data_IF_952330302656
#
_entry.id   IF_952330302656
#
_cell.length_a   1.000
_cell.length_b   1.000
_cell.length_c   1.000
_cell.angle_alpha   90.00
_cell.angle_beta   90.00
_cell.angle_gamma   90.00
#
_symmetry.space_group_name_H-M   'P 1'
#
loop_
_entity.id
_entity.type
_entity.pdbx_description
1 polymer ?
#
# COMPACT_ATOMS: atom_id res chain seq x y z
N UNK A 1 -10.16 -1.90 -17.17
CA UNK A 1 -11.56 -1.49 -16.67
C UNK A 1 -11.49 0.19 -17.71
N UNK A 2 -11.03 1.29 -17.46
CA UNK A 2 -11.51 2.49 -17.60
C UNK A 2 -11.43 2.55 -19.51
N UNK A 3 -10.57 2.00 -19.80
CA UNK A 3 -10.86 2.32 -21.46
C UNK A 3 -12.39 1.81 -21.79
N UNK A 4 -12.73 0.62 -21.36
CA UNK A 4 -13.80 0.19 -21.53
C UNK A 4 -14.79 1.00 -21.38
N UNK A 5 -15.08 1.73 -19.50
CA UNK A 5 -16.00 2.23 -19.27
C UNK A 5 -16.10 3.93 -19.73
N UNK A 6 -15.03 4.65 -20.29
CA UNK A 6 -14.39 5.65 -21.49
C UNK A 6 -15.50 5.16 -23.12
N UNK A 7 -15.23 4.06 -23.34
CA UNK A 7 -15.74 3.95 -24.92
C UNK A 7 -17.63 3.77 -24.61
N UNK A 8 -17.70 3.06 -23.16
CA UNK A 8 -18.88 3.27 -23.06
C UNK A 8 -20.14 4.68 -22.66
N UNK A 9 -19.25 5.98 -21.98
CA UNK A 9 -19.85 6.69 -21.67
C UNK A 9 -19.63 7.67 -22.89
N UNK A 10 -18.43 7.06 -24.23
CA UNK A 10 -18.44 8.19 -25.19
C UNK A 10 -18.95 7.70 -26.53
N UNK A 11 -19.83 6.51 -26.17
CA UNK A 11 -20.54 6.07 -27.53
C UNK A 11 -21.71 5.76 -26.98
N UNK A 12 -22.20 6.00 -25.78
CA UNK A 12 -23.67 5.75 -25.32
C UNK A 12 -24.45 7.27 -25.64
N UNK A 13 -25.50 7.18 -26.23
CA UNK A 13 -26.30 8.71 -26.16
C UNK A 13 -26.40 9.13 -24.61
N UNK A 14 -26.26 10.21 -24.68
CA UNK A 14 -26.12 11.36 -23.40
C UNK A 14 -27.17 10.79 -22.55
N UNK A 15 -27.06 10.95 -21.28
CA UNK A 15 -28.27 10.73 -20.23
C UNK A 15 -28.99 9.25 -20.51
N UNK A 16 -28.45 8.30 -20.98
CA UNK A 16 -29.16 7.33 -21.33
C UNK A 16 -28.49 6.56 -19.80
N UNK A 17 -29.10 5.46 -19.46
CA UNK A 17 -28.91 4.64 -18.04
C UNK A 17 -27.18 3.80 -18.23
N UNK A 18 -27.10 4.00 -19.40
CA UNK A 18 -25.60 3.28 -19.90
C UNK A 18 -24.46 4.17 -19.29
N UNK A 19 -24.61 5.48 -19.93
CA UNK A 19 -23.83 6.58 -19.99
C UNK A 19 -23.67 7.14 -18.66
N UNK A 20 -24.69 7.20 -17.97
CA UNK A 20 -24.89 7.57 -16.57
C UNK A 20 -24.30 6.66 -15.39
N UNK A 21 -24.09 5.14 -16.09
CA UNK A 21 -23.43 4.26 -15.21
C UNK A 21 -22.37 4.30 -15.76
N UNK A 22 -21.71 4.24 -17.05
CA UNK A 22 -20.21 4.52 -17.02
C UNK A 22 -19.47 5.58 -16.66
N UNK A 23 -20.34 6.92 -16.14
CA UNK A 23 -19.97 8.11 -16.29
C UNK A 23 -19.55 7.50 -14.25
N UNK A 24 -20.46 7.38 -13.85
CA UNK A 24 -20.04 7.28 -12.28
C UNK A 24 -19.21 5.74 -11.97
N UNK A 25 -19.05 4.96 -12.86
CA UNK A 25 -17.92 4.31 -12.62
C UNK A 25 -16.64 4.76 -13.14
N UNK A 26 -16.66 5.62 -13.82
CA UNK A 26 -15.27 6.75 -14.45
C UNK A 26 -14.96 7.60 -12.98
N UNK A 27 -16.03 8.27 -12.49
CA UNK A 27 -15.76 9.03 -11.05
C UNK A 27 -15.28 8.16 -10.12
N UNK A 28 -15.94 6.81 -9.83
CA UNK A 28 -15.45 6.02 -9.00
C UNK A 28 -14.12 5.96 -9.03
N UNK A 29 -13.56 5.59 -10.13
CA UNK A 29 -12.19 5.09 -10.36
C UNK A 29 -11.18 6.19 -10.18
N UNK A 30 -11.93 7.80 -10.57
CA UNK A 30 -10.74 8.53 -10.61
C UNK A 30 -10.44 8.99 -9.33
N UNK A 31 -11.70 8.94 -8.39
CA UNK A 31 -11.85 9.11 -6.76
C UNK A 31 -10.42 7.95 -6.17
N UNK A 32 -10.30 6.54 -6.78
CA UNK A 32 -9.60 5.51 -6.26
C UNK A 32 -8.38 6.20 -6.53
N UNK A 33 -8.21 6.34 -8.05
CA UNK A 33 -6.61 7.14 -8.52
C UNK A 33 -5.81 8.39 -7.41
N UNK A 34 -6.99 9.21 -7.06
CA UNK A 34 -6.75 10.22 -6.33
C UNK A 34 -6.28 9.45 -4.90
N UNK A 35 -7.15 8.95 -4.37
CA UNK A 35 -6.86 8.28 -2.95
C UNK A 35 -5.59 7.54 -2.91
N UNK A 36 -5.52 6.84 -3.63
CA UNK A 36 -4.58 5.78 -3.77
C UNK A 36 -3.31 5.98 -4.52
N UNK A 37 -3.13 7.76 -5.18
CA UNK A 37 -1.49 7.91 -5.44
C UNK A 37 -0.78 8.76 -4.55
N UNK A 38 0.55 8.52 -4.80
CA UNK A 38 1.58 9.03 -3.84
C UNK A 38 2.37 8.94 -5.02
N UNK A 39 3.25 10.64 -4.66
CA UNK A 39 4.24 11.16 -5.60
C UNK A 39 4.17 10.51 -7.70
N UNK A 40 2.84 10.95 -8.17
CA UNK A 40 2.09 10.25 -9.19
C UNK A 40 2.32 9.46 -9.76
N UNK A 41 2.22 7.87 -8.51
CA UNK A 41 2.59 6.61 -8.61
C UNK A 41 1.39 5.99 -7.98
N UNK A 42 0.85 4.75 -8.51
CA UNK A 42 0.29 3.90 -7.53
C UNK A 42 1.09 2.35 -7.06
N UNK A 43 1.19 2.30 -6.30
CA UNK A 43 1.85 1.30 -5.05
C UNK A 43 0.94 1.13 -4.00
N UNK A 44 -0.01 -0.08 -3.75
CA UNK A 44 -0.81 -0.10 -3.13
C UNK A 44 -0.50 -1.73 -2.55
N UNK A 45 -1.36 -2.26 -1.69
CA UNK A 45 -2.04 -3.66 -1.97
C UNK A 45 -2.61 -4.11 -3.17
N UNK A 46 -2.39 -4.96 -3.76
CA UNK A 46 -3.50 -5.64 -5.29
C UNK A 46 -4.06 -7.01 -4.95
N UNK A 47 -5.25 -7.25 -5.92
CA UNK A 47 -5.77 -8.27 -5.78
C UNK A 47 -4.96 -9.30 -6.70
N UNK A 48 -4.15 -8.46 -8.24
CA UNK A 48 -3.77 -9.42 -8.99
C UNK A 48 -2.39 -8.51 -9.27
N UNK A 49 -0.87 -8.70 -9.37
CA UNK A 49 0.03 -8.07 -10.02
C UNK A 49 0.67 -9.00 -10.12
N UNK A 50 1.50 -8.61 -10.86
CA UNK A 50 2.98 -9.03 -11.41
C UNK A 50 4.43 -8.05 -11.19
N UNK A 51 5.36 -9.21 -11.26
CA UNK A 51 6.98 -8.47 -10.44
C UNK A 51 6.90 -7.38 -11.33
N UNK A 52 6.89 -7.02 -12.53
CA UNK A 52 6.47 -6.11 -12.96
C UNK A 52 6.53 -4.91 -13.07
N UNK A 53 4.93 -5.35 -12.92
CA UNK A 53 4.01 -4.03 -12.17
C UNK A 53 4.44 -3.61 -10.59
N UNK A 54 5.00 -4.40 -9.84
CA UNK A 54 5.28 -4.26 -8.46
C UNK A 54 6.58 -3.47 -8.36
N UNK A 55 7.38 -3.67 -9.08
CA UNK A 55 8.94 -3.22 -8.84
C UNK A 55 8.97 -2.07 -10.29
N UNK A 56 8.24 -2.05 -10.44
CA UNK A 56 7.95 -0.50 -12.00
C UNK A 56 6.88 0.11 -12.27
N UNK A 57 6.06 0.33 -11.51
CA UNK A 57 5.10 0.62 -11.13
C UNK A 57 4.65 2.10 -12.01
N UNK A 58 6.01 2.92 -12.12
CA UNK A 58 5.75 3.68 -13.26
C UNK A 58 5.67 3.31 -15.00
N UNK A 59 6.16 2.41 -14.97
CA UNK A 59 6.03 1.81 -15.99
C UNK A 59 4.34 0.79 -16.35
N UNK A 60 3.36 1.64 -15.66
CA UNK A 60 1.99 1.11 -15.65
C UNK A 60 1.21 2.23 -16.22
N UNK A 61 -0.21 2.02 -16.46
CA UNK A 61 -1.18 3.02 -17.24
C UNK A 61 -1.57 4.07 -16.01
N UNK A 62 -1.40 3.44 -14.94
CA UNK A 62 -1.47 4.86 -14.18
C UNK A 62 -1.31 6.02 -13.58
N UNK A 63 -0.45 6.23 -13.45
CA UNK A 63 0.92 7.19 -13.66
C UNK A 63 0.16 8.24 -14.92
N UNK A 64 -0.06 7.56 -16.04
CA UNK A 64 -0.51 8.47 -17.34
C UNK A 64 -2.08 8.91 -17.17
N UNK A 65 -3.26 8.00 -16.29
CA UNK A 65 -3.98 8.74 -15.78
C UNK A 65 -4.84 9.47 -15.23
N UNK A 66 -3.58 9.24 -13.73
CA UNK A 66 -3.46 10.82 -12.95
C UNK A 66 -3.00 11.91 -13.71
N UNK A 67 -1.87 11.94 -14.33
CA UNK A 67 -1.29 13.00 -15.41
C UNK A 67 -2.61 13.74 -16.08
N UNK A 68 -3.06 13.02 -17.09
CA UNK A 68 -4.27 13.18 -17.61
C UNK A 68 -6.12 13.80 -16.38
N UNK A 69 -6.12 13.38 -15.51
CA UNK A 69 -6.88 13.65 -14.49
C UNK A 69 -6.51 15.02 -13.58
N UNK A 70 -5.57 15.10 -13.13
CA UNK A 70 -4.95 16.01 -12.10
C UNK A 70 -4.11 16.32 -11.88
N UNK A 71 -3.15 16.54 -13.78
CA UNK A 71 -2.17 16.50 -13.47
C UNK A 71 -0.89 16.08 -12.50
N UNK A 72 -0.98 14.99 -12.35
CA UNK A 72 -0.15 14.65 -11.44
C UNK A 72 0.32 13.34 -12.32
N UNK A 73 1.73 12.58 -11.59
CA UNK A 73 2.08 11.15 -12.48
C UNK A 73 3.17 12.10 -13.61
N UNK A 74 2.87 11.11 -14.75
CA UNK A 74 3.75 11.31 -16.22
C UNK A 74 3.63 10.14 -17.47
N UNK A 75 3.23 10.66 -18.58
CA UNK A 75 3.21 10.14 -19.65
C UNK A 75 4.02 9.11 -19.86
N UNK A 76 3.90 7.82 -20.15
CA UNK A 76 4.70 6.84 -20.80
C UNK A 76 3.86 6.27 -21.67
N UNK A 77 4.69 5.05 -22.21
CA UNK A 77 4.16 4.20 -23.69
C UNK A 77 2.87 3.34 -23.20
N UNK A 78 2.05 3.22 -22.22
CA UNK A 78 1.41 2.38 -21.83
C UNK A 78 0.04 3.68 -22.41
N UNK A 79 -0.35 3.89 -22.95
CA UNK A 79 -1.39 4.88 -23.68
C UNK A 79 -2.92 4.35 -23.76
N UNK A 80 -3.11 2.79 -24.29
CA UNK A 80 -3.72 2.67 -25.38
C UNK A 80 -5.21 2.75 -24.34
N UNK A 81 -4.90 2.82 -23.07
CA UNK A 81 -6.25 3.00 -21.95
C UNK A 81 -6.98 4.28 -22.06
N UNK A 82 -5.56 5.21 -22.67
CA UNK A 82 -6.23 6.64 -22.70
C UNK A 82 -6.52 7.32 -23.62
N UNK A 83 -6.65 6.92 -24.87
CA UNK A 83 -7.27 7.13 -26.07
C UNK A 83 -8.89 7.30 -26.01
N UNK A 84 -9.72 6.65 -25.46
CA UNK A 84 -11.00 7.25 -25.51
C UNK A 84 -11.46 8.14 -24.50
N UNK A 85 -10.35 8.52 -22.83
CA UNK A 85 -10.41 9.43 -22.47
C UNK A 85 -9.78 10.79 -22.98
N UNK A 86 -8.70 10.72 -23.95
CA UNK A 86 -8.56 11.97 -24.65
C UNK A 86 -9.03 12.52 -25.61
N UNK A 87 -10.01 11.81 -26.45
CA UNK A 87 -10.69 12.27 -27.53
C UNK A 87 -12.20 12.69 -26.92
N UNK A 88 -12.88 11.66 -25.86
CA UNK A 88 -13.85 11.96 -25.32
C UNK A 88 -13.95 13.29 -24.58
N UNK A 89 -15.27 13.56 -23.96
CA UNK A 89 -15.12 14.70 -23.15
C UNK A 89 -15.93 14.76 -21.44
N UNK A 90 -15.39 13.44 -21.07
CA UNK A 90 -15.22 13.08 -19.54
C UNK A 90 -14.31 13.62 -19.25
N UNK A 91 -14.73 14.73 -17.75
CA UNK A 91 -13.98 15.40 -17.05
C UNK A 91 -14.05 14.58 -15.76
N UNK A 92 -13.02 14.22 -15.06
CA UNK A 92 -13.09 13.68 -14.07
C UNK A 92 -13.37 14.55 -12.49
N UNK A 93 -13.94 14.34 -11.23
CA UNK A 93 -15.00 15.64 -10.68
C UNK A 93 -13.37 16.25 -9.51
N UNK A 94 -13.68 17.79 -9.85
CA UNK A 94 -12.13 18.22 -9.74
C UNK A 94 -12.01 18.26 -8.28
N UNK A 95 -12.98 17.98 -7.16
CA UNK A 95 -12.97 17.96 -6.00
C UNK A 95 -11.96 16.55 -5.71
N UNK A 96 -11.39 15.57 -6.26
CA UNK A 96 -10.43 14.75 -5.96
C UNK A 96 -9.17 14.78 -6.43
N UNK A 97 -9.10 16.27 -6.74
CA UNK A 97 -7.38 16.80 -6.75
C UNK A 97 -7.09 17.02 -4.86
N UNK A 98 -7.89 17.61 -4.40
CA UNK A 98 -7.22 17.75 -2.93
C UNK A 98 -6.54 16.43 -2.17
N UNK A 99 -6.99 15.36 -2.85
CA UNK A 99 -6.45 13.55 -2.19
C UNK A 99 -4.97 13.44 -3.13
N UNK A 100 -4.58 14.06 -4.09
CA UNK A 100 -3.73 14.31 -4.85
C UNK A 100 -2.69 15.20 -4.03
N UNK A 101 -1.35 14.66 -4.22
CA UNK A 101 0.05 15.35 -3.82
C UNK A 101 -0.03 15.99 -2.75
N UNK A 102 -0.71 15.26 -1.73
CA UNK A 102 -0.51 16.01 -0.14
C UNK A 102 0.67 16.51 -0.28
N UNK A 103 0.58 17.43 0.93
CA UNK A 103 1.18 18.50 0.72
C UNK A 103 1.96 18.79 2.62
N UNK A 104 2.94 19.18 3.44
CA UNK A 104 2.91 19.36 4.49
C UNK A 104 2.95 19.23 5.21
N UNK A 105 1.92 19.07 6.47
CA UNK A 105 1.38 18.23 7.33
C UNK A 105 -0.04 17.05 6.92
N UNK A 106 -0.60 17.22 6.14
CA UNK A 106 -1.26 16.31 5.70
C UNK A 106 -1.49 15.02 5.40
N UNK A 107 -2.49 14.04 6.32
CA UNK A 107 -2.31 12.59 6.04
C UNK A 107 -3.33 12.76 5.94
N UNK A 108 -3.62 11.48 4.56
CA UNK A 108 -4.90 10.61 4.41
C UNK A 108 -5.00 9.15 4.87
N UNK A 109 -6.23 8.95 5.15
CA UNK A 109 -6.56 7.29 5.84
C UNK A 109 -7.71 6.83 4.75
N UNK A 110 -7.48 6.15 4.38
CA UNK A 110 -9.18 5.74 3.39
C UNK A 110 -9.20 3.96 3.89
N UNK A 111 -10.20 3.83 4.49
CA UNK A 111 -10.37 2.33 4.69
C UNK A 111 -12.02 1.88 3.65
N UNK A 112 -11.60 0.70 3.28
CA UNK A 112 -12.56 0.26 2.20
C UNK A 112 -12.61 -1.21 2.32
N UNK A 113 -13.81 -1.75 1.74
CA UNK A 113 -14.34 -3.41 1.32
C UNK A 113 -14.47 -3.31 -0.22
N UNK A 114 -13.99 -4.42 -0.44
CA UNK A 114 -13.66 -4.74 -1.85
C UNK A 114 -13.85 -5.94 -2.71
N UNK A 115 -13.92 -5.93 -4.13
CA UNK A 115 -14.29 -7.82 -4.19
C UNK A 115 -15.53 -7.80 -4.03
N UNK A 116 -16.19 -9.33 -5.08
CA UNK A 116 -17.53 -10.45 -5.29
C UNK A 116 -17.72 -10.83 -3.75
N UNK A 117 -18.70 -10.38 -2.82
CA UNK A 117 -18.97 -10.61 -1.77
C UNK A 117 -17.90 -10.32 -0.57
N UNK A 118 -17.42 -9.00 -0.34
CA UNK A 118 -16.49 -8.28 0.48
C UNK A 118 -14.91 -8.93 0.83
N UNK A 119 -14.55 -9.34 -0.61
CA UNK A 119 -13.41 -10.42 -0.28
C UNK A 119 -12.62 -9.81 0.16
N UNK A 120 -12.24 -8.74 0.36
CA UNK A 120 -10.89 -7.93 0.72
C UNK A 120 -11.46 -6.36 1.33
N UNK A 121 -10.75 -6.32 2.61
CA UNK A 121 -10.53 -5.40 3.42
C UNK A 121 -9.43 -4.10 2.97
N UNK A 122 -9.68 -3.25 3.15
CA UNK A 122 -8.15 -2.53 2.64
C UNK A 122 -7.91 -1.21 3.57
N UNK A 123 -6.85 -0.74 4.11
CA UNK A 123 -6.32 0.17 4.98
C UNK A 123 -5.40 1.02 4.08
N UNK A 124 -5.40 2.15 3.84
CA UNK A 124 -4.46 3.05 3.21
C UNK A 124 -4.35 3.93 4.23
N UNK A 125 -2.48 4.52 4.38
CA UNK A 125 -1.96 5.72 5.00
C UNK A 125 -1.33 6.33 4.17
N UNK A 126 -1.24 7.96 3.96
CA UNK A 126 -0.59 8.50 3.27
C UNK A 126 -0.49 9.43 3.84
N UNK A 127 1.03 10.27 3.62
CA UNK A 127 1.37 11.82 4.17
C UNK A 127 1.91 12.49 3.04
N UNK A 128 2.62 13.44 3.19
CA UNK A 128 3.10 14.33 1.91
C UNK A 128 4.48 13.53 1.63
N UNK A 129 5.22 12.19 2.65
CA UNK A 129 6.25 11.95 2.22
C UNK A 129 6.22 10.14 1.89
N UNK A 130 5.40 9.61 2.93
CA UNK A 130 5.14 8.37 2.49
C UNK A 130 3.52 7.31 2.30
N UNK A 131 3.20 6.31 1.88
CA UNK A 131 2.43 6.24 1.76
C UNK A 131 2.69 4.27 2.45
N UNK A 132 1.43 3.97 3.01
CA UNK A 132 1.46 2.76 3.22
C UNK A 132 0.17 2.36 3.41
N UNK A 133 -0.02 0.89 2.66
CA UNK A 133 -1.18 0.33 1.94
C UNK A 133 -1.36 -1.51 2.35
N UNK A 134 -2.14 -1.86 3.03
CA UNK A 134 -2.51 -3.00 3.43
C UNK A 134 -3.51 -4.09 2.99
N UNK A 135 -3.74 -4.79 2.35
CA UNK A 135 -5.31 -5.69 2.15
C UNK A 135 -5.14 -6.55 3.73
N UNK A 136 -5.83 -6.05 4.81
CA UNK A 136 -6.18 -6.69 5.96
C UNK A 136 -7.17 -7.55 6.15
N UNK A 137 -6.98 -8.70 6.74
CA UNK A 137 -7.31 -10.02 7.12
C UNK A 137 -7.60 -10.63 5.61
N UNK A 138 -6.76 -10.26 4.66
CA UNK A 138 -7.06 -11.66 3.29
C UNK A 138 -7.06 -13.12 3.25
N UNK A 139 -7.79 -13.33 3.81
CA UNK A 139 -7.87 -15.05 3.88
C UNK A 139 -6.43 -15.43 4.15
N UNK A 140 -6.42 -15.20 5.59
CA UNK A 140 -5.15 -15.59 6.66
C UNK A 140 -5.06 -17.14 6.63
N UNK A 141 -3.67 -17.24 6.57
CA UNK A 141 -2.46 -18.63 6.64
C UNK A 141 -3.15 -19.70 5.58
N UNK A 142 -4.16 -19.32 4.54
CA UNK A 142 -4.65 -20.15 3.23
C UNK A 142 -3.48 -19.91 2.36
N UNK A 143 -3.19 -20.63 0.91
CA UNK A 143 -2.92 -20.63 -0.09
C UNK A 143 -3.48 -19.50 -0.92
N UNK A 144 -1.92 -18.53 -1.13
CA UNK A 144 -2.11 -17.45 -1.99
C UNK A 144 -2.12 -17.78 -3.46
N UNK A 145 -1.91 -16.66 -4.34
CA UNK A 145 -2.11 -16.45 -5.89
C UNK A 145 -0.68 -15.44 -6.28
N UNK A 146 -1.64 -14.28 -6.54
CA UNK A 146 -0.72 -13.02 -7.22
C UNK A 146 -1.40 -12.20 -6.33
N UNK A 147 -1.83 -11.99 -5.29
CA UNK A 147 -1.54 -10.59 -4.42
C UNK A 147 -0.79 -10.19 -3.93
N UNK A 148 -0.85 -8.80 -3.81
CA UNK A 148 0.08 -7.81 -2.55
C UNK A 148 -0.40 -7.58 -2.12
N UNK A 149 -0.08 -7.28 -0.36
CA UNK A 149 -0.59 -7.83 0.69
C UNK A 149 -0.43 -6.49 1.41
N UNK A 150 0.64 -6.10 1.58
CA UNK A 150 1.70 -4.80 2.08
C UNK A 150 2.12 -4.10 1.00
N UNK A 151 2.37 -2.57 1.42
CA UNK A 151 3.35 -2.00 0.42
C UNK A 151 3.67 -0.90 1.37
N UNK A 152 4.86 -0.36 1.96
CA UNK A 152 5.14 0.73 1.88
C UNK A 152 5.69 1.74 0.44
N UNK A 153 5.75 2.85 0.54
CA UNK A 153 6.58 3.88 -0.79
C UNK A 153 6.90 5.70 -0.19
N UNK A 154 7.89 5.41 -0.76
CA UNK A 154 8.21 7.07 -0.64
C UNK A 154 8.15 7.37 -1.92
N UNK A 155 8.06 7.22 -3.02
CA UNK A 155 7.87 7.40 -4.17
C UNK A 155 7.89 6.00 -5.26
N UNK A 156 7.99 6.44 -6.44
CA UNK A 156 7.61 5.35 -7.62
C UNK A 156 8.62 4.41 -7.76
N UNK A 157 10.02 3.85 -7.08
CA UNK A 157 10.66 3.44 -6.85
C UNK A 157 11.49 2.67 -5.61
N UNK A 158 11.84 3.52 -4.83
CA UNK A 158 11.77 3.97 -2.95
C UNK A 158 10.55 3.10 -2.59
N UNK A 159 10.54 1.70 -2.87
CA UNK A 159 9.22 0.88 -2.33
C UNK A 159 10.02 -0.08 -1.76
N UNK A 160 9.49 -0.71 -0.72
CA UNK A 160 9.26 -2.19 0.25
C UNK A 160 7.80 -2.83 0.21
N UNK A 161 7.87 -3.97 0.16
CA UNK A 161 6.83 -5.03 -0.11
C UNK A 161 7.45 -6.51 0.89
N UNK A 162 6.03 -7.33 1.26
CA UNK A 162 7.01 -8.49 2.16
C UNK A 162 5.90 -9.28 1.54
N UNK A 163 6.66 -10.60 1.21
CA UNK A 163 5.92 -11.92 0.86
C UNK A 163 6.38 -13.25 1.32
N UNK A 164 5.51 -14.25 1.18
CA UNK A 164 6.00 -15.52 0.89
C UNK A 164 5.97 -15.78 -0.53
N UNK A 165 7.86 -16.12 -0.88
CA UNK A 165 7.46 -16.76 -2.15
C UNK A 165 7.33 -18.37 -2.16
N UNK A 166 6.35 -17.92 -3.96
CA UNK A 166 5.86 -19.65 -3.68
C UNK A 166 6.46 -20.21 -4.82
N UNK A 167 7.87 -19.98 -5.48
CA UNK A 167 8.82 -20.69 -6.00
C UNK A 167 9.86 -19.92 -5.46
N UNK A 168 11.13 -20.95 -5.80
CA UNK A 168 12.79 -21.07 -5.70
C UNK A 168 13.18 -20.29 -6.57
N UNK A 169 12.71 -19.86 -7.70
CA UNK A 169 13.42 -19.37 -9.25
C UNK A 169 12.58 -18.11 -9.39
N UNK A 170 13.58 -17.17 -9.38
CA UNK A 170 13.77 -15.95 -9.34
C UNK A 170 13.12 -14.99 -10.17
N UNK A 171 13.50 -15.85 -11.46
CA UNK A 171 12.57 -15.18 -13.21
C UNK A 171 11.64 -16.63 -13.24
N UNK A 172 10.90 -17.14 -12.55
CA UNK A 172 10.21 -18.41 -12.74
C UNK A 172 8.72 -17.65 -13.42
N UNK A 173 8.05 -19.24 -13.62
CA UNK A 173 6.38 -18.63 -13.98
C UNK A 173 5.48 -19.13 -13.60
N UNK A 174 5.89 -19.44 -11.76
CA UNK A 174 5.03 -19.79 -10.63
C UNK A 174 3.76 -18.47 -10.95
N UNK A 175 3.31 -19.16 -10.11
CA UNK A 175 1.61 -18.04 -9.74
C UNK A 175 1.10 -18.67 -8.49
N UNK A 176 1.46 -18.66 -7.28
CA UNK A 176 2.42 -17.68 -6.97
C UNK A 176 3.96 -17.89 -7.36
N UNK A 177 4.68 -16.50 -7.79
CA UNK A 177 6.06 -16.61 -7.83
C UNK A 177 6.79 -15.84 -6.82
N UNK A 178 8.42 -16.00 -7.04
CA UNK A 178 9.27 -15.70 -6.56
C UNK A 178 8.45 -14.09 -5.41
N UNK A 179 8.69 -13.44 -6.13
CA UNK A 179 8.23 -11.80 -5.93
C UNK A 179 6.86 -11.61 -6.20
N UNK A 180 6.25 -12.24 -6.62
CA UNK A 180 4.30 -11.71 -7.33
C UNK A 180 3.71 -12.81 -6.84
N UNK A 181 3.14 -12.31 -6.02
CA UNK A 181 1.79 -12.88 -5.02
C UNK A 181 2.82 -13.85 -3.69
N UNK A 182 1.83 -14.80 -3.27
CA UNK A 182 2.09 -14.99 -1.86
C UNK A 182 1.93 -16.66 -1.64
N UNK A 183 2.79 -17.35 -1.76
CA UNK A 183 2.85 -19.22 -1.21
C UNK A 183 1.93 -19.14 -0.38
N UNK A 184 1.87 -18.38 1.16
CA UNK A 184 0.94 -18.53 1.70
C UNK A 184 0.29 -17.00 2.15
N UNK A 185 -0.46 -16.88 2.60
CA UNK A 185 -0.87 -15.46 2.92
C UNK A 185 -0.70 -15.18 4.10
N UNK A 186 -0.72 -13.86 4.98
CA UNK A 186 -0.22 -13.91 6.00
C UNK A 186 -1.54 -13.41 6.43
N UNK A 187 -1.98 -13.17 7.71
CA UNK A 187 -2.75 -12.39 8.62
C UNK A 187 -1.96 -10.51 8.96
N UNK A 188 -2.48 -10.09 7.50
CA UNK A 188 -2.03 -8.31 7.70
C UNK A 188 -3.00 -7.90 8.70
N UNK A 189 -2.47 -6.40 8.91
CA UNK A 189 -3.28 -5.71 9.54
C UNK A 189 -2.25 -4.11 9.68
N UNK A 190 -3.41 -3.31 10.27
CA UNK A 190 -2.43 -1.79 9.89
C UNK A 190 -3.31 -0.98 10.90
N UNK A 191 -2.90 0.12 11.87
CA UNK A 191 -3.19 1.06 11.92
C UNK A 191 -2.42 2.31 11.85
N UNK A 192 -2.81 3.24 11.27
CA UNK A 192 -2.29 4.76 10.42
C UNK A 192 -1.01 4.11 9.83
N UNK A 193 0.31 4.74 10.36
CA UNK A 193 1.60 4.32 9.66
C UNK A 193 2.47 3.01 9.98
N UNK A 194 1.57 2.12 10.57
CA UNK A 194 2.26 1.24 11.28
C UNK A 194 1.39 -0.16 10.89
N UNK A 195 2.46 -1.51 10.16
CA UNK A 195 1.46 -2.47 9.75
C UNK A 195 2.00 -3.66 10.00
N UNK A 196 1.75 -4.77 10.76
CA UNK A 196 1.77 -6.00 11.34
C UNK A 196 1.32 -7.04 10.38
N UNK A 197 2.27 -7.95 9.92
CA UNK A 197 2.26 -9.16 8.92
C UNK A 197 2.73 -10.29 9.79
N UNK A 198 1.70 -11.11 10.04
CA UNK A 198 1.68 -12.31 10.47
C UNK A 198 2.00 -13.71 9.44
N UNK A 199 2.68 -14.52 9.44
CA UNK A 199 2.76 -15.32 8.73
C UNK A 199 2.74 -17.15 9.52
N UNK A 200 1.87 -17.63 9.01
CA UNK A 200 1.81 -19.14 9.68
C UNK A 200 1.93 -20.03 8.22
N UNK A 201 3.04 -20.33 8.45
CA UNK A 201 3.05 -21.54 6.61
C UNK A 201 3.49 -22.64 6.71
N UNK A 202 1.92 -23.74 6.89
CA UNK A 202 1.44 -24.85 7.44
C UNK A 202 1.70 -25.76 6.31
N UNK A 203 1.98 -25.42 5.02
CA UNK A 203 2.77 -26.64 3.87
C UNK A 203 3.78 -26.54 3.86
N UNK A 204 4.37 -27.73 4.28
CA UNK A 204 6.17 -28.18 4.31
C UNK A 204 6.38 -28.42 3.18
N UNK A 205 5.81 -27.87 1.72
CA UNK A 205 6.17 -28.43 0.76
C UNK A 205 6.77 -26.90 0.55
N UNK A 206 6.15 -25.53 0.78
CA UNK A 206 6.19 -24.49 0.78
C UNK A 206 8.27 -24.13 1.30
N UNK A 207 8.41 -23.18 0.82
CA UNK A 207 9.44 -22.15 1.17
C UNK A 207 9.70 -22.21 3.36
N UNK A 208 10.55 -22.04 4.09
CA UNK A 208 10.65 -22.21 5.08
C UNK A 208 11.05 -20.30 5.41
N UNK A 209 10.74 -19.58 4.89
CA UNK A 209 11.03 -18.30 5.06
C UNK A 209 9.99 -17.28 4.60
N UNK A 210 10.26 -16.11 4.92
CA UNK A 210 9.58 -15.04 3.86
C UNK A 210 10.84 -13.78 3.87
N UNK A 211 10.60 -12.92 2.68
CA UNK A 211 11.55 -11.65 2.32
C UNK A 211 10.35 -10.63 1.94
N UNK A 212 11.11 -9.61 2.95
CA UNK A 212 10.72 -8.27 1.29
C UNK A 212 12.05 -7.68 0.68
N UNK A 213 11.16 -7.29 -0.47
CA UNK A 213 11.95 -6.40 -1.66
C UNK A 213 12.07 -4.97 -1.00
N UNK A 214 13.57 -4.68 -0.95
CA UNK A 214 13.99 -3.52 -0.24
C UNK A 214 15.30 -2.83 -1.41
N UNK A 215 14.79 -1.97 -2.40
CA UNK A 215 16.27 -1.86 -3.57
C UNK A 215 16.74 -0.61 -2.83
N UNK A 216 17.91 -0.97 -2.30
CA UNK A 216 19.00 -0.15 -1.65
C UNK A 216 19.13 0.82 -2.31
N UNK A 217 19.41 0.90 -3.88
CA UNK A 217 19.67 1.85 -4.81
C UNK A 217 18.90 3.06 -5.25
N UNK A 218 17.92 3.01 -4.35
CA UNK A 218 16.80 3.50 -4.59
C UNK A 218 16.32 4.36 -3.55
N UNK A 219 17.31 4.42 -2.51
CA UNK A 219 17.18 5.28 -0.93
C UNK A 219 18.32 6.08 -0.87
N UNK A 220 18.05 6.89 -0.32
CA UNK A 220 19.47 7.88 0.10
C UNK A 220 20.32 7.73 1.34
N UNK A 221 19.79 7.05 1.79
CA UNK A 221 20.45 6.21 2.97
C UNK A 221 19.90 5.13 3.64
N UNK A 222 20.19 4.22 4.58
CA UNK A 222 20.19 2.99 4.94
C UNK A 222 20.77 2.92 6.24
N UNK A 223 20.13 2.52 7.01
CA UNK A 223 20.61 1.55 8.71
C UNK A 223 19.90 -0.04 8.65
N UNK A 224 20.76 -1.40 9.19
CA UNK A 224 20.46 -2.04 9.36
C UNK A 224 21.03 -2.78 11.04
N UNK A 225 20.19 -3.48 11.53
CA UNK A 225 20.66 -3.82 12.59
C UNK A 225 20.25 -5.80 12.34
N UNK A 226 20.22 -6.72 13.21
CA UNK A 226 20.15 -7.98 13.32
C UNK A 226 18.38 -8.29 13.17
N UNK A 227 17.63 -7.39 13.70
CA UNK A 227 16.49 -7.42 13.40
C UNK A 227 15.51 -6.35 12.54
N UNK A 228 16.16 -5.54 12.39
CA UNK A 228 15.46 -4.21 11.75
C UNK A 228 16.21 -3.77 10.71
N UNK A 229 15.79 -2.70 9.73
CA UNK A 229 16.28 -2.01 8.58
C UNK A 229 15.55 -0.38 8.74
N UNK A 230 16.28 0.20 8.38
CA UNK A 230 15.44 2.05 8.28
C UNK A 230 16.00 2.36 7.53
N UNK A 231 15.17 2.87 6.12
CA UNK A 231 15.28 3.51 4.95
C UNK A 231 15.02 4.64 4.77
N UNK A 232 15.79 5.76 4.38
CA UNK A 232 15.37 7.12 3.88
C UNK A 232 15.54 7.78 2.71
N UNK A 233 14.87 8.71 1.94
CA UNK A 233 14.62 9.51 1.05
C UNK A 233 13.74 10.40 1.19
N UNK A 234 14.56 11.83 1.02
CA UNK A 234 13.73 13.04 0.79
C UNK A 234 12.82 13.37 1.47
N UNK A 235 13.21 12.76 2.70
CA UNK A 235 12.52 13.26 4.35
C UNK A 235 11.75 12.16 4.22
N UNK A 236 11.34 11.75 3.68
CA UNK A 236 10.50 10.40 3.74
C UNK A 236 11.40 8.69 4.40
N UNK A 237 10.47 8.33 5.11
CA UNK A 237 11.25 6.72 5.82
C UNK A 237 10.20 5.91 6.10
N UNK A 238 11.16 4.37 6.03
CA UNK A 238 10.28 3.22 6.04
C UNK A 238 11.47 2.37 6.73
N UNK A 239 10.78 1.72 7.71
CA UNK A 239 11.22 1.07 8.42
C UNK A 239 10.72 -0.25 8.50
N UNK A 240 11.89 -1.42 8.62
CA UNK A 240 11.47 -3.00 9.18
C UNK A 240 11.72 -3.42 9.73
N UNK A 241 11.06 -4.34 10.75
CA UNK A 241 11.55 -5.77 11.58
C UNK A 241 10.83 -6.82 11.83
N UNK A 242 11.73 -7.94 11.85
CA UNK A 242 11.47 -9.23 12.09
C UNK A 242 11.54 -9.66 13.02
N UNK A 243 10.63 -10.43 13.48
CA UNK A 243 10.97 -11.52 14.73
C UNK A 243 12.23 -12.17 14.27
N UNK A 244 12.40 -13.07 13.47
CA UNK A 244 13.16 -14.34 13.03
C UNK A 244 14.63 -13.16 12.90
N UNK A 245 14.68 -12.30 12.76
CA UNK A 245 15.70 -11.79 12.08
C UNK A 245 15.95 -11.33 10.54
N UNK A 246 16.26 -10.36 10.26
CA UNK A 246 16.81 -9.85 8.75
C UNK A 246 17.69 -10.17 8.20
N UNK A 247 18.18 -10.99 7.20
CA UNK A 247 19.49 -11.53 6.63
C UNK A 247 19.59 -10.61 4.74
N UNK A 248 20.14 -10.22 4.41
CA UNK A 248 20.43 -9.23 2.86
C UNK A 248 20.94 -10.03 2.23
N UNK A 249 20.84 -10.46 1.00
CA UNK A 249 20.55 -11.22 -0.36
C UNK A 249 22.23 -10.00 -0.65
N UNK A 250 23.44 -10.76 -0.51
CA UNK A 250 24.63 -10.22 -1.32
C UNK A 250 25.07 -10.48 -2.44
N UNK A 251 24.20 -11.64 -3.29
CA UNK A 251 25.14 -12.14 -4.22
C UNK A 251 24.05 -12.16 -5.17
N UNK A 252 23.65 -12.27 -6.82
CA UNK A 252 23.46 -12.75 -7.57
C UNK A 252 22.32 -11.70 -8.00
N UNK A 253 21.25 -11.77 -8.62
CA UNK A 253 19.86 -10.56 -9.27
C UNK A 253 19.16 -10.02 -7.69
N UNK A 254 18.80 -10.71 -6.79
CA UNK A 254 18.32 -10.54 -5.65
C UNK A 254 19.09 -9.45 -4.51
N UNK A 255 21.10 -9.26 -5.06
CA UNK A 255 21.57 -8.80 -4.16
C UNK A 255 21.10 -7.40 -3.96
N UNK A 256 21.27 -7.40 -2.54
CA UNK A 256 20.63 -5.70 -2.20
C UNK A 256 19.46 -5.58 -2.53
N UNK A 257 18.61 -5.77 -2.35
CA UNK A 257 16.89 -5.83 -2.86
C UNK A 257 16.36 -6.85 -1.88
N UNK A 258 16.88 -8.37 -2.02
CA UNK A 258 16.06 -8.94 -1.02
C UNK A 258 16.44 -9.17 0.74
N UNK A 259 15.51 -9.14 1.06
CA UNK A 259 15.92 -9.12 3.00
C UNK A 259 14.93 -10.12 3.67
N UNK A 260 16.11 -11.56 3.76
CA UNK A 260 15.30 -12.69 4.06
C UNK A 260 15.17 -12.65 5.37
N UNK A 261 14.18 -13.35 6.18
CA UNK A 261 13.59 -13.48 7.45
C UNK A 261 13.59 -15.33 7.35
N UNK A 262 14.05 -15.83 8.06
CA UNK A 262 13.56 -17.48 8.00
C UNK A 262 12.15 -17.73 8.93
N UNK A 263 12.07 -19.21 8.95
CA UNK A 263 11.10 -19.43 9.89
C UNK A 263 9.65 -19.75 9.22
N UNK A 264 8.77 -20.56 9.73
CA UNK A 264 7.43 -20.73 9.21
C UNK A 264 6.70 -20.39 10.00
N UNK A 265 6.76 -19.58 11.26
CA UNK A 265 6.28 -18.64 12.11
C UNK A 265 6.75 -16.86 11.96
N UNK A 266 6.57 -16.16 11.55
CA UNK A 266 7.23 -14.80 11.37
C UNK A 266 6.44 -13.61 11.33
N UNK A 267 6.59 -13.11 11.96
CA UNK A 267 5.96 -11.50 11.93
C UNK A 267 7.22 -10.61 11.37
N UNK A 268 6.73 -9.68 10.13
CA UNK A 268 6.78 -8.67 10.62
C UNK A 268 6.12 -7.28 10.59
N UNK A 269 7.15 -6.23 11.53
CA UNK A 269 6.45 -4.76 10.91
C UNK A 269 7.13 -4.34 10.29
N UNK A 270 5.97 -3.37 9.67
CA UNK A 270 6.58 -2.41 8.67
C UNK A 270 6.15 -1.03 8.89
N UNK A 271 6.92 0.25 9.03
CA UNK A 271 6.36 1.89 9.41
C UNK A 271 6.97 2.46 8.32
N UNK A 272 6.12 3.60 8.22
CA UNK A 272 6.08 4.42 7.51
C UNK A 272 6.65 5.78 8.37
N UNK A 273 7.03 6.77 7.74
CA UNK A 273 7.16 8.16 8.59
C UNK A 273 7.76 9.56 7.89
N UNK A 274 7.92 10.42 8.70
CA UNK A 274 8.09 11.57 7.72
C UNK A 274 9.27 12.46 8.32
N UNK A 275 10.12 13.04 7.93
CA UNK A 275 10.97 14.28 8.61
C UNK A 275 10.43 14.90 9.51
N UNK A 276 10.64 15.41 10.71
CA UNK A 276 10.21 15.76 11.66
C UNK A 276 9.25 14.72 12.83
N UNK A 277 8.90 13.97 12.47
CA UNK A 277 9.07 12.90 13.30
C UNK A 277 10.55 11.66 13.69
N UNK A 278 11.29 11.92 11.99
CA UNK A 278 12.47 11.17 12.90
C UNK A 278 13.54 12.41 11.96
N UNK A 279 14.49 12.55 12.19
CA UNK A 279 15.72 13.29 11.98
C UNK A 279 16.73 12.40 10.93
N UNK A 280 16.83 11.13 10.98
CA UNK A 280 17.50 10.32 10.17
C UNK A 280 17.36 9.49 10.71
N UNK A 281 17.81 8.28 9.60
CA UNK A 281 17.82 6.98 9.65
C UNK A 281 18.32 5.87 10.61
N UNK A 282 19.34 6.96 11.51
CA UNK A 282 19.67 6.16 12.72
C UNK A 282 18.92 5.95 14.17
N UNK A 283 17.51 7.31 14.26
CA UNK A 283 16.30 7.76 14.55
C UNK A 283 15.45 6.50 14.79
N UNK A 284 15.67 6.28 13.17
CA UNK A 284 13.79 5.09 12.35
C UNK A 284 14.59 3.82 13.32
N UNK A 285 16.26 3.55 13.11
CA UNK A 285 16.26 2.46 13.23
C UNK A 285 16.47 2.04 14.86
N UNK A 286 16.72 3.22 15.79
CA UNK A 286 16.34 3.46 17.58
C UNK A 286 14.79 3.15 17.27
N UNK A 287 13.49 3.55 16.56
CA UNK A 287 12.55 3.38 17.44
C UNK A 287 11.62 1.68 16.83
N UNK A 288 12.68 1.27 15.48
CA UNK A 288 12.71 0.02 15.06
C UNK A 288 12.74 -0.95 16.11
N UNK A 289 13.92 -0.51 16.87
CA UNK A 289 14.76 -1.66 17.76
C UNK A 289 14.63 -1.51 19.18
N UNK A 290 13.19 -0.81 19.32
CA UNK A 290 12.07 -0.22 20.69
C UNK A 290 11.17 -1.62 20.67
N UNK A 291 10.91 -2.05 19.31
CA UNK A 291 9.38 -2.86 19.00
C UNK A 291 9.97 -4.02 19.25
N UNK A 292 8.82 -4.17 20.25
CA UNK A 292 8.66 -5.91 21.07
C UNK A 292 7.69 -6.85 20.44
N UNK A 293 8.07 -7.59 19.69
CA UNK A 293 7.07 -8.29 19.20
C UNK A 293 6.86 -9.99 19.77
N UNK A 294 5.76 -10.37 20.32
CA UNK A 294 5.49 -11.74 20.93
C UNK A 294 4.62 -12.56 20.56
N UNK A 295 5.00 -12.99 20.03
CA UNK A 295 4.06 -14.07 18.89
C UNK A 295 3.84 -15.38 19.86
N UNK A 296 2.38 -15.59 20.47
CA UNK A 296 1.78 -16.72 21.18
C UNK A 296 1.43 -17.76 20.25
N UNK A 297 0.26 -18.59 20.82
CA UNK A 297 -0.32 -19.31 19.73
C UNK A 297 -0.86 -18.62 18.96
N UNK A 298 -1.53 -19.59 17.40
CA UNK A 298 -1.91 -19.23 16.08
C UNK A 298 -2.89 -17.97 16.37
N UNK A 299 -2.72 -16.85 15.86
CA UNK A 299 -3.60 -15.77 15.85
C UNK A 299 -3.75 -14.75 16.75
N UNK A 300 -2.21 -14.52 17.71
CA UNK A 300 -2.48 -13.93 19.06
C UNK A 300 -0.72 -13.60 18.79
N UNK A 301 -0.68 -11.89 18.25
CA UNK A 301 0.51 -11.25 18.37
C UNK A 301 0.53 -10.15 18.85
N UNK A 302 1.24 -9.70 20.15
CA UNK A 302 1.34 -8.75 20.49
C UNK A 302 2.84 -7.80 19.95
N UNK A 303 2.48 -6.54 19.96
CA UNK A 303 3.43 -5.47 19.46
C UNK A 303 3.20 -4.58 20.35
N UNK A 304 4.36 -4.37 21.32
CA UNK A 304 5.12 -2.63 21.25
C UNK A 304 5.43 -1.66 21.05
N UNK A 305 4.88 -0.45 21.40
CA UNK A 305 6.15 0.41 20.73
C UNK A 305 6.10 1.64 21.83
N UNK A 306 6.78 2.21 22.79
CA UNK A 306 6.81 2.89 23.48
C UNK A 306 5.27 2.13 24.42
N UNK A 307 4.38 3.45 24.79
CA UNK A 307 3.23 3.30 24.91
C UNK A 307 1.83 2.79 24.05
N UNK A 308 2.34 2.48 22.74
CA UNK A 308 1.16 1.95 21.61
C UNK A 308 1.29 0.37 21.96
N UNK A 309 0.02 -0.25 22.41
CA UNK A 309 0.20 -1.55 22.54
C UNK A 309 -1.04 -2.12 21.01
N UNK A 310 -0.63 -3.01 19.91
CA UNK A 310 -1.22 -3.84 18.99
C UNK A 310 -1.64 -5.13 19.56
N UNK A 311 -2.58 -5.39 19.52
CA UNK A 311 -2.59 -6.85 19.47
C UNK A 311 -3.47 -7.29 18.92
N UNK A 312 -3.49 -8.61 17.88
CA UNK A 312 -3.91 -9.20 17.29
C UNK A 312 -4.49 -10.14 17.94
N UNK A 313 -5.72 -10.17 17.94
CA UNK A 313 -6.99 -11.62 18.27
C UNK A 313 -7.83 -11.95 17.53
N UNK A 314 -8.25 -12.85 17.10
CA UNK A 314 -9.14 -13.58 16.57
C UNK A 314 -9.02 -12.89 15.21
N UNK A 315 -8.17 -12.92 14.38
CA UNK A 315 -8.08 -11.97 13.19
C UNK A 315 -8.66 -10.55 13.37
N UNK A 316 -8.37 -9.62 14.37
CA UNK A 316 -8.88 -8.60 14.44
C UNK A 316 -7.58 -8.06 15.46
N UNK A 317 -7.50 -6.49 14.92
CA UNK A 317 -6.63 -5.78 15.45
C UNK A 317 -7.29 -4.87 16.47
N UNK A 318 -6.58 -4.84 18.13
CA UNK A 318 -6.74 -3.49 18.71
C UNK A 318 -5.70 -3.37 19.01
N UNK A 319 -6.20 -1.51 19.41
CA UNK A 319 -4.98 -0.98 19.78
C UNK A 319 -5.13 -0.34 20.94
N UNK A 320 -4.42 -0.23 22.19
CA UNK A 320 -4.73 0.10 23.37
C UNK A 320 -5.74 -0.38 24.25
N UNK A 321 -6.54 -1.66 23.51
CA UNK A 321 -7.56 -2.13 23.99
C UNK A 321 -8.79 -1.85 23.11
N UNK A 322 -8.55 -1.02 22.23
CA UNK A 322 -9.43 -0.90 21.34
C UNK A 322 -9.50 -1.51 19.93
N UNK A 323 -10.73 -1.98 19.50
CA UNK A 323 -10.43 -2.57 18.51
C UNK A 323 -10.45 -1.21 17.24
N UNK A 324 -9.32 -1.57 16.61
CA UNK A 324 -8.66 -0.77 15.00
C UNK A 324 -9.89 -0.51 14.45
N UNK A 325 -10.58 -1.56 13.86
CA UNK A 325 -11.35 -1.81 12.58
C UNK A 325 -12.62 -2.23 12.67
N UNK A 326 -13.30 -1.38 11.81
CA UNK A 326 -15.39 -2.01 11.67
C UNK A 326 -15.46 -2.41 10.25
N UNK A 327 -14.83 -3.39 9.88
CA UNK A 327 -15.17 -4.26 8.63
C UNK A 327 -16.40 -5.17 9.05
N UNK A 328 -16.65 -5.41 7.48
CA UNK A 328 -16.86 -4.66 6.23
C UNK A 328 -16.96 -3.55 6.11
N UNK A 329 -16.98 -3.15 5.61
CA UNK A 329 -17.06 -1.26 4.64
C UNK A 329 -18.02 -1.79 3.55
N UNK A 330 -18.63 -0.47 3.03
CA UNK A 330 -18.68 -0.48 1.64
C UNK A 330 -17.72 -0.53 0.83
N UNK A 331 -17.81 -0.14 -0.70
CA UNK A 331 -16.69 0.32 -1.65
C UNK A 331 -16.20 1.81 -1.47
N UNK A 332 -17.39 2.62 -1.09
CA UNK A 332 -16.87 3.79 -0.86
C UNK A 332 -15.97 3.81 0.55
N UNK A 333 -16.62 3.30 1.43
CA UNK A 333 -15.80 2.96 2.86
C UNK A 333 -15.60 4.26 3.53
N UNK A 334 -14.69 4.68 4.34
CA UNK A 334 -14.32 5.95 5.55
C UNK A 334 -13.05 6.34 5.15
N UNK A 335 -13.34 7.93 4.22
CA UNK A 335 -12.12 8.67 4.34
C UNK A 335 -11.86 9.72 5.07
N UNK A 336 -10.74 9.88 5.72
CA UNK A 336 -10.50 10.38 6.80
C UNK A 336 -9.25 11.03 6.55
N UNK A 337 -9.01 12.70 6.85
CA UNK A 337 -8.20 13.62 6.03
C UNK A 337 -7.83 14.89 7.76
N UNK A 338 -6.40 14.91 7.71
CA UNK A 338 -5.94 16.04 8.69
C UNK A 338 -4.87 16.80 7.56
N UNK A 339 -4.74 17.71 8.35
CA UNK A 339 -3.96 18.93 8.09
C UNK A 339 -4.82 19.86 6.90
N UNK A 340 -4.39 21.44 6.91
CA UNK A 340 -5.03 22.28 5.97
C UNK A 340 -4.24 22.76 4.68
N UNK A 341 -4.70 22.29 3.72
CA UNK A 341 -4.05 21.98 2.19
C UNK A 341 -3.65 23.57 2.23
N UNK A 342 -2.86 24.14 2.41
CA UNK A 342 -2.07 25.79 2.35
C UNK A 342 -2.90 26.36 1.07
N UNK A 343 -3.59 26.72 0.76
CA UNK A 343 -3.98 27.63 -0.65
C UNK A 343 -3.19 28.12 -1.07
N UNK A 344 -1.99 28.08 -2.00
CA UNK A 344 -1.61 29.22 -2.77
C UNK A 344 -2.63 29.81 -3.10
N UNK A 345 -2.44 31.61 -3.03
CA UNK A 345 -3.84 32.13 -3.03
C UNK A 345 -4.46 32.51 -1.96
N UNK A 346 -4.50 34.01 -1.53
CA UNK A 346 -5.51 34.23 -0.12
C UNK A 346 -7.04 34.52 -0.63
N UNK A 347 -7.87 33.52 0.39
CA UNK A 347 -9.10 34.28 0.71
C UNK A 347 -9.64 33.05 1.56
N UNK A 348 -10.24 33.87 2.76
CA UNK A 348 -10.54 33.48 3.96
C UNK A 348 -11.88 32.54 3.90
N UNK A 349 -11.62 31.73 4.93
CA UNK A 349 -12.65 30.42 5.43
C UNK A 349 -13.84 30.61 5.13
N UNK A 350 -14.80 29.60 5.11
CA UNK A 350 -15.98 29.69 5.80
C UNK A 350 -15.59 27.55 5.86
N UNK A 351 -16.46 28.07 6.82
CA UNK A 351 -16.69 26.00 7.26
C UNK A 351 -17.95 25.94 6.89
N UNK A 352 -18.33 24.72 6.62
CA UNK A 352 -19.64 24.24 6.47
C UNK A 352 -19.62 22.41 7.06
N UNK A 353 -19.92 22.49 7.81
CA UNK A 353 -20.95 21.46 8.70
C UNK A 353 -22.06 20.60 8.06
N UNK A 354 -21.79 19.73 7.00
CA UNK A 354 -22.78 18.90 6.33
C UNK A 354 -23.25 17.69 7.95
N UNK A 355 -24.47 18.40 7.96
CA UNK A 355 -25.08 17.34 8.81
C UNK A 355 -26.40 16.85 7.72
N UNK A 356 -26.83 15.55 7.35
CA UNK A 356 -27.54 14.08 6.69
C UNK A 356 -27.37 14.00 5.65
#
# INVERSE_FOLDING_TARGET
DIMGLAYLYDLTPKGSSLHEKAKKALDMLAFFLAVNEHKGNIMTSFGRTYERELKGSYSTGMPSLLYLFYNAGYMNEHFRALVPVIVGDYEPPKEYERYVRLSGDQELIHQNTQGINQLVNLYLYKNSRALLSTAVGLRPYGPGYQENVVQATLDGTAQVFINHPGEVQIYGNGRPGFWAGNGCLPLAVQYRNISIVEYHIIDEKLLDYTHAYVPLSEFHSYRMSANSIALEKDGGYIGLRALNGIRMQEEGPCRRREFISPGRDNVWVLKVGAYGEYQDVDELLRDMEQIEIVAEDRGKVLVTNGSAHYVIENDSLYVNGEKAHNYPLNVAGKLETTGEKRRRDGQSHNKEIFRK
#
